data_IF_088222377762
#
_entry.id   IF_088222377762
#
_cell.length_a   1.000
_cell.length_b   1.000
_cell.length_c   1.000
_cell.angle_alpha   90.00
_cell.angle_beta   90.00
_cell.angle_gamma   90.00
#
_symmetry.space_group_name_H-M   'P 1'
#
loop_
_entity.id
_entity.type
_entity.pdbx_description
1 polymer ?
#
# COMPACT_ATOMS: atom_id res chain seq x y z
N UNK A 1 -29.03 16.89 13.72
CA UNK A 1 -27.50 16.08 13.87
C UNK A 1 -28.06 14.95 13.07
N UNK A 2 -27.30 15.13 11.53
CA UNK A 2 -27.40 13.45 10.60
C UNK A 2 -26.24 12.88 11.34
N UNK A 3 -27.02 11.64 11.69
CA UNK A 3 -26.03 10.62 12.00
C UNK A 3 -24.95 10.22 10.41
N UNK A 4 -23.42 10.30 10.53
CA UNK A 4 -22.69 9.88 9.87
C UNK A 4 -22.93 8.61 9.30
N UNK A 5 -22.87 8.23 8.52
CA UNK A 5 -23.49 6.34 8.13
C UNK A 5 -21.56 6.47 7.42
N UNK A 6 -21.32 4.90 8.25
CA UNK A 6 -20.20 4.29 8.41
C UNK A 6 -20.43 3.44 6.97
N UNK A 7 -20.05 3.29 6.19
CA UNK A 7 -20.24 2.64 4.96
C UNK A 7 -18.58 1.62 4.63
N UNK A 8 -18.76 0.55 4.92
CA UNK A 8 -18.31 -0.30 4.64
C UNK A 8 -17.66 -1.14 3.19
N UNK A 9 -16.63 -0.77 2.72
CA UNK A 9 -16.20 -1.46 1.20
C UNK A 9 -14.91 -1.84 0.80
N UNK A 10 -15.62 -2.89 0.52
CA UNK A 10 -14.28 -4.16 0.14
C UNK A 10 -14.49 -4.09 -1.49
N UNK A 11 -13.23 -3.90 -1.99
CA UNK A 11 -12.88 -3.83 -3.35
C UNK A 11 -11.16 -4.05 -3.52
N UNK A 12 -11.00 -5.24 -4.78
CA UNK A 12 -9.76 -5.89 -4.90
C UNK A 12 -9.35 -5.03 -6.10
N UNK A 13 -7.87 -4.57 -5.59
CA UNK A 13 -7.50 -3.94 -6.62
C UNK A 13 -6.50 -4.54 -7.48
N UNK A 14 -6.38 -5.37 -8.65
CA UNK A 14 -5.68 -5.73 -8.96
C UNK A 14 -4.07 -4.62 -9.63
N UNK A 15 -3.41 -4.85 -9.15
CA UNK A 15 -2.00 -4.13 -9.39
C UNK A 15 -0.81 -4.97 -9.40
N UNK A 16 0.21 -4.40 -10.32
CA UNK A 16 1.09 -5.12 -10.33
C UNK A 16 2.41 -5.17 -9.37
N UNK A 17 1.99 -6.17 -8.36
CA UNK A 17 2.27 -6.16 -7.01
C UNK A 17 4.16 -5.81 -6.82
N UNK A 18 5.10 -6.71 -7.17
CA UNK A 18 6.58 -7.00 -7.20
C UNK A 18 6.91 -5.47 -6.82
N UNK A 19 6.68 -4.15 -7.81
CA UNK A 19 7.20 -3.41 -7.99
C UNK A 19 6.23 -2.42 -7.30
N UNK A 20 5.02 -2.50 -7.18
CA UNK A 20 4.16 -1.72 -5.95
C UNK A 20 4.78 -2.33 -4.31
N UNK A 21 5.26 -3.18 -4.13
CA UNK A 21 5.06 -4.05 -2.65
C UNK A 21 6.70 -2.92 -2.18
N UNK A 22 7.73 -3.22 -3.01
CA UNK A 22 9.06 -2.53 -2.35
C UNK A 22 8.62 -0.69 -2.32
N UNK A 23 7.68 -0.28 -3.28
CA UNK A 23 7.34 1.32 -3.16
C UNK A 23 6.56 1.40 -1.62
N UNK A 24 5.59 0.69 -1.81
CA UNK A 24 5.19 0.48 -0.32
C UNK A 24 5.66 0.75 1.04
N UNK A 25 6.68 -0.30 0.98
CA UNK A 25 7.27 -0.73 2.35
C UNK A 25 8.22 0.35 2.67
N UNK A 26 8.90 0.83 1.96
CA UNK A 26 9.36 2.01 1.58
C UNK A 26 8.52 3.32 2.10
N UNK A 27 7.14 3.18 1.74
CA UNK A 27 6.92 4.69 2.32
C UNK A 27 5.67 4.30 3.51
N UNK A 28 5.60 3.37 4.03
CA UNK A 28 4.46 3.09 5.37
C UNK A 28 5.55 2.37 6.63
N UNK A 29 7.17 1.23 6.33
CA UNK A 29 7.38 0.90 7.21
C UNK A 29 8.19 2.52 7.85
N UNK A 30 8.44 3.58 7.48
CA UNK A 30 9.49 4.47 7.72
C UNK A 30 10.66 4.39 7.40
N UNK A 31 11.28 3.65 6.26
CA UNK A 31 12.32 3.17 5.58
C UNK A 31 12.96 4.71 5.50
N UNK A 32 12.26 5.13 4.48
CA UNK A 32 13.12 6.41 4.42
C UNK A 32 12.64 7.52 5.10
N UNK A 33 12.22 7.81 6.26
CA UNK A 33 12.56 8.31 7.08
C UNK A 33 13.54 7.73 8.57
N UNK A 34 13.95 6.99 8.46
CA UNK A 34 15.13 6.21 9.51
C UNK A 34 16.05 5.82 8.80
N UNK A 35 16.55 5.36 7.80
CA UNK A 35 17.88 5.15 7.38
C UNK A 35 18.46 6.49 6.41
N UNK A 36 19.70 6.77 6.41
CA UNK A 36 20.39 7.68 5.09
C UNK A 36 20.20 7.10 3.59
N UNK A 37 19.52 8.25 2.89
CA UNK A 37 19.69 7.42 1.31
C UNK A 37 20.43 6.74 0.82
N UNK A 38 21.68 6.17 0.91
CA UNK A 38 22.49 4.92 0.59
C UNK A 38 22.47 3.63 1.39
N UNK A 39 21.74 3.93 2.32
CA UNK A 39 20.93 2.85 3.06
C UNK A 39 19.62 2.64 2.53
N UNK A 40 18.40 3.39 2.39
CA UNK A 40 17.38 2.89 1.38
C UNK A 40 17.42 2.59 0.35
N UNK A 41 18.46 2.61 -0.64
CA UNK A 41 18.70 2.70 -2.01
C UNK A 41 19.23 0.81 -1.64
N UNK A 42 19.74 0.92 -0.69
CA UNK A 42 20.65 -0.86 -0.58
C UNK A 42 18.75 -1.73 0.17
N UNK A 43 18.42 -1.52 0.87
CA UNK A 43 17.15 -2.28 1.59
C UNK A 43 16.17 -1.95 0.17
N UNK A 44 15.89 -1.26 -0.42
CA UNK A 44 15.22 -1.36 -1.86
C UNK A 44 15.88 -2.35 -3.15
N UNK A 45 16.52 -2.33 -3.27
CA UNK A 45 17.28 -3.42 -4.48
C UNK A 45 17.19 -4.93 -3.36
N UNK A 46 17.67 -4.91 -2.60
CA UNK A 46 17.65 -6.33 -1.27
C UNK A 46 15.83 -6.77 -1.56
N UNK A 47 15.02 -6.44 -0.78
CA UNK A 47 13.89 -5.99 -0.54
C UNK A 47 13.76 -6.51 -2.28
N UNK A 48 13.24 -6.06 -3.56
CA UNK A 48 13.41 -6.43 -4.80
C UNK A 48 13.74 -7.57 -5.36
N UNK A 49 14.89 -8.40 -4.85
CA UNK A 49 15.27 -9.03 -5.25
C UNK A 49 14.45 -10.59 -4.43
N UNK A 50 14.23 -10.10 -2.77
CA UNK A 50 13.25 -11.53 -1.95
C UNK A 50 11.72 -11.62 -2.77
N UNK A 51 11.43 -10.22 -3.37
CA UNK A 51 10.05 -10.18 -4.06
C UNK A 51 9.57 -10.74 -4.89
N UNK A 52 10.99 -10.59 -6.03
CA UNK A 52 10.88 -11.45 -7.26
C UNK A 52 11.29 -12.83 -6.64
N UNK A 53 11.99 -13.62 -5.78
CA UNK A 53 12.35 -14.60 -5.94
C UNK A 53 11.02 -15.69 -5.13
N UNK A 54 10.32 -15.07 -4.40
CA UNK A 54 9.23 -15.64 -3.33
C UNK A 54 7.89 -15.25 -4.57
N UNK A 55 7.64 -13.86 -4.95
CA UNK A 55 6.62 -13.93 -5.70
C UNK A 55 6.64 -13.77 -7.53
N UNK A 56 7.40 -14.82 -7.88
CA UNK A 56 7.66 -15.22 -9.44
C UNK A 56 6.61 -14.80 -10.34
N UNK A 57 5.50 -13.98 -10.09
CA UNK A 57 4.16 -13.78 -10.63
C UNK A 57 3.33 -12.57 -10.59
N UNK A 58 2.75 -12.25 -11.89
CA UNK A 58 2.42 -10.64 -12.01
C UNK A 58 1.50 -9.73 -11.03
N UNK A 59 0.26 -10.74 -9.98
CA UNK A 59 -0.60 -10.25 -9.21
C UNK A 59 -0.97 -10.96 -8.24
N UNK A 60 -0.36 -10.15 -7.36
CA UNK A 60 -1.12 -10.95 -5.34
C UNK A 60 -2.15 -10.02 -5.47
N UNK A 61 -3.39 -10.33 -5.03
CA UNK A 61 -4.59 -10.07 -4.91
C UNK A 61 -4.28 -9.72 -2.96
N UNK A 62 -4.25 -8.31 -3.43
CA UNK A 62 -4.28 -7.62 -2.15
C UNK A 62 -5.65 -6.74 -1.99
N UNK A 63 -6.16 -7.82 -0.39
CA UNK A 63 -7.61 -7.58 -0.42
C UNK A 63 -7.08 -5.78 0.60
N UNK A 64 -8.17 -4.39 -0.12
CA UNK A 64 -7.97 -3.55 0.65
C UNK A 64 -9.61 -3.27 1.06
N UNK A 65 -9.33 -3.40 2.98
CA UNK A 65 -10.43 -2.61 3.43
C UNK A 65 -10.38 -1.71 3.70
N UNK A 66 -11.57 -0.60 3.25
CA UNK A 66 -12.05 0.94 3.50
C UNK A 66 -13.37 1.12 3.84
N UNK A 67 -12.66 2.03 4.80
CA UNK A 67 -14.12 2.75 5.69
C UNK A 67 -14.12 4.03 5.07
N UNK A 68 -15.04 4.81 4.86
CA UNK A 68 -15.13 6.22 4.82
C UNK A 68 -16.73 6.70 5.47
N UNK A 69 -16.07 8.09 5.75
CA UNK A 69 -17.54 8.96 6.30
C UNK A 69 -17.71 10.02 5.14
N UNK A 70 -18.85 9.94 5.10
CA UNK A 70 -19.74 10.57 3.83
C UNK A 70 -20.61 11.59 4.62
N UNK A 71 -20.40 13.18 4.50
CA UNK A 71 -21.06 13.94 4.16
C UNK A 71 -21.95 14.50 3.69
N UNK A 72 -23.30 14.64 3.60
CA UNK A 72 -24.14 15.12 2.47
C UNK A 72 -23.84 16.83 2.54
N UNK A 73 -23.54 18.01 1.51
CA UNK A 73 -23.66 18.73 1.68
C UNK A 73 -25.37 19.30 1.25
N UNK A 74 -25.79 20.16 1.69
CA UNK A 74 -27.12 20.68 1.74
C UNK A 74 -27.02 22.30 1.46
N UNK A 75 -26.58 22.94 -0.41
CA UNK A 75 -26.47 24.08 -0.29
C UNK A 75 -27.56 24.18 -1.01
#
# INVERSE_FOLDING_TARGET
MAADQAEEFDREVEQDLPAALVRWVRASAGVGASLPDGAVQRFCDELDRVVADRFPGDVLGVPHRVWAVVARYSG
#
